data_IF_053712057416
#
_entry.id   IF_053712057416
#
_cell.length_a   1.000
_cell.length_b   1.000
_cell.length_c   1.000
_cell.angle_alpha   90.00
_cell.angle_beta   90.00
_cell.angle_gamma   90.00
#
_symmetry.space_group_name_H-M   'P 1'
#
loop_
_entity.id
_entity.type
_entity.pdbx_description
1 polymer ?
#
# COMPACT_ATOMS: atom_id res chain seq x y z
N UNK A 1 11.23 -6.88 -24.78
CA UNK A 1 10.34 -4.84 -24.16
C UNK A 1 10.33 -6.11 -22.81
N UNK A 2 11.11 -4.86 -22.27
CA UNK A 2 12.39 -5.00 -21.30
C UNK A 2 12.00 -4.32 -19.54
N UNK A 3 12.71 -4.87 -18.35
CA UNK A 3 11.91 -4.02 -17.25
C UNK A 3 12.95 -3.32 -17.50
N UNK A 4 13.49 -2.19 -18.47
CA UNK A 4 14.27 -1.27 -18.29
C UNK A 4 13.07 -0.50 -18.92
N UNK A 5 12.50 -0.76 -19.75
CA UNK A 5 11.17 0.64 -20.80
C UNK A 5 10.35 0.35 -19.25
N UNK A 6 9.69 -0.21 -18.43
CA UNK A 6 8.88 -0.01 -17.47
C UNK A 6 9.54 1.08 -16.41
N UNK A 7 10.57 0.48 -16.26
CA UNK A 7 11.58 1.65 -14.70
C UNK A 7 11.53 2.90 -15.76
N UNK A 8 11.43 2.95 -17.11
CA UNK A 8 12.15 4.12 -17.89
C UNK A 8 10.14 5.05 -17.30
N UNK A 9 9.20 4.41 -17.72
CA UNK A 9 7.77 5.14 -17.44
C UNK A 9 8.11 5.38 -15.87
N UNK A 10 7.69 4.66 -15.31
CA UNK A 10 7.77 4.22 -13.48
C UNK A 10 8.67 5.85 -13.24
N UNK A 11 9.86 5.94 -13.51
CA UNK A 11 10.68 7.29 -13.42
C UNK A 11 10.12 8.80 -14.13
N UNK A 12 9.28 8.82 -15.24
CA UNK A 12 8.61 9.59 -15.69
C UNK A 12 7.29 10.18 -14.92
N UNK A 13 6.99 9.07 -14.46
CA UNK A 13 6.16 9.50 -12.91
C UNK A 13 6.28 10.30 -11.64
N UNK A 14 7.70 10.19 -11.23
CA UNK A 14 8.66 11.11 -10.41
C UNK A 14 8.60 9.59 -9.49
N UNK A 15 8.35 8.76 -9.76
CA UNK A 15 8.67 7.32 -8.51
C UNK A 15 10.28 7.02 -8.27
N UNK A 16 11.02 7.98 -8.75
CA UNK A 16 12.65 8.24 -8.65
C UNK A 16 12.59 9.82 -8.42
N UNK A 17 12.46 10.42 -7.06
CA UNK A 17 12.35 11.46 -7.13
C UNK A 17 13.43 11.80 -5.80
N UNK A 18 14.53 12.61 -5.98
CA UNK A 18 15.21 12.68 -5.09
C UNK A 18 14.61 13.51 -3.35
N UNK A 19 14.54 12.65 -2.39
CA UNK A 19 13.88 13.21 -1.35
C UNK A 19 12.32 12.50 -1.25
N UNK A 20 12.23 11.76 -1.84
CA UNK A 20 10.88 10.86 -1.23
C UNK A 20 11.05 10.19 -0.47
N UNK A 21 10.46 10.18 0.59
CA UNK A 21 10.01 9.17 2.14
C UNK A 21 9.65 8.00 1.91
N UNK A 22 8.83 8.22 1.31
CA UNK A 22 7.92 6.43 1.20
C UNK A 22 7.37 6.38 -0.06
N UNK A 23 7.17 5.20 -0.68
CA UNK A 23 6.27 4.37 -1.87
C UNK A 23 5.00 3.73 -1.00
N UNK A 24 4.02 3.78 -1.84
CA UNK A 24 2.99 3.28 -1.32
C UNK A 24 2.19 2.59 -2.67
N UNK A 25 1.53 1.33 -2.49
CA UNK A 25 0.82 1.10 -3.86
C UNK A 25 -0.29 -0.02 -3.17
N UNK A 26 -1.55 0.19 -4.20
CA UNK A 26 -2.65 -1.30 -4.09
C UNK A 26 -2.05 -1.69 -5.34
N UNK A 27 -1.88 -3.01 -4.99
CA UNK A 27 -1.57 -4.19 -5.61
C UNK A 27 -2.81 -5.21 -6.23
N UNK A 28 -2.87 -5.47 -7.73
CA UNK A 28 -4.11 -6.51 -7.73
C UNK A 28 -3.20 -7.55 -8.36
N UNK A 29 -3.83 -8.55 -7.08
CA UNK A 29 -3.68 -10.08 -7.30
C UNK A 29 -4.18 -10.73 -8.10
N UNK A 30 -4.65 -10.21 -9.02
CA UNK A 30 -5.98 -10.75 -9.96
C UNK A 30 -7.26 -10.59 -9.31
N UNK A 31 -8.11 -11.79 -8.47
CA UNK A 31 -9.14 -11.29 -8.18
C UNK A 31 -9.25 -10.33 -6.62
N UNK A 32 -8.12 -10.18 -6.00
CA UNK A 32 -7.54 -9.51 -4.94
C UNK A 32 -6.85 -8.48 -4.95
N UNK A 33 -6.91 -7.49 -4.01
CA UNK A 33 -6.20 -6.65 -4.12
C UNK A 33 -5.62 -6.55 -1.97
N UNK A 34 -4.06 -6.01 -2.49
CA UNK A 34 -3.39 -6.18 -1.33
C UNK A 34 -2.24 -4.71 -1.29
N UNK A 35 -2.10 -4.34 -0.45
CA UNK A 35 -1.54 -3.02 0.23
C UNK A 35 0.07 -3.38 0.76
N UNK A 36 1.24 -2.54 0.05
CA UNK A 36 2.38 -2.09 -0.19
C UNK A 36 2.73 -0.44 0.77
N UNK A 37 3.15 -0.70 1.35
CA UNK A 37 4.07 0.73 2.09
C UNK A 37 5.50 0.37 2.34
N UNK A 38 6.01 1.51 1.74
CA UNK A 38 7.67 1.12 2.01
C UNK A 38 8.36 2.80 2.24
N UNK A 39 8.57 2.40 3.65
CA UNK A 39 9.41 3.48 4.03
C UNK A 39 10.89 3.58 3.22
N UNK A 40 11.55 4.62 2.31
CA UNK A 40 12.64 4.38 2.13
C UNK A 40 13.73 4.61 2.45
N UNK A 41 13.61 5.35 3.77
CA UNK A 41 14.31 5.69 4.89
C UNK A 41 14.98 4.54 5.65
N UNK A 42 14.28 4.09 6.56
CA UNK A 42 13.92 3.17 7.00
C UNK A 42 14.61 2.03 6.31
N UNK A 43 14.27 1.56 5.25
CA UNK A 43 14.47 0.53 4.04
C UNK A 43 13.41 -0.94 5.08
N UNK A 44 11.81 0.01 5.43
CA UNK A 44 11.04 -1.09 5.49
C UNK A 44 9.89 -1.29 4.73
N UNK A 45 9.26 -2.34 4.42
CA UNK A 45 7.97 -2.42 3.17
C UNK A 45 6.92 -3.06 4.85
N UNK A 46 5.89 -3.04 4.77
CA UNK A 46 4.53 -3.22 5.18
C UNK A 46 3.70 -3.79 4.25
N UNK A 47 3.02 -4.80 4.34
CA UNK A 47 2.62 -5.64 3.46
C UNK A 47 1.46 -5.69 4.08
N UNK A 48 -0.02 -5.78 3.63
CA UNK A 48 -1.40 -5.87 3.66
C UNK A 48 -2.07 -6.72 2.54
N UNK A 49 -2.61 -7.85 2.87
CA UNK A 49 -3.89 -8.72 2.79
C UNK A 49 -4.74 -8.99 3.34
N UNK A 50 -5.84 -8.43 2.76
CA UNK A 50 -7.46 -8.07 3.36
C UNK A 50 -7.94 -9.41 4.14
N UNK A 51 -7.43 -10.82 3.30
CA UNK A 51 -7.43 -12.21 3.54
C UNK A 51 -6.20 -12.84 4.42
N UNK A 52 -5.22 -11.98 4.96
CA UNK A 52 -3.83 -12.67 5.73
C UNK A 52 -3.66 -14.01 4.84
N UNK A 53 -4.03 -13.73 3.75
CA UNK A 53 -2.99 -15.61 2.91
C UNK A 53 -1.58 -15.36 2.78
N UNK A 54 -1.22 -16.46 3.43
CA UNK A 54 0.36 -16.29 3.11
C UNK A 54 0.87 -16.28 1.82
N UNK A 55 0.25 -17.14 0.68
CA UNK A 55 0.56 -17.22 -0.89
C UNK A 55 0.39 -15.25 -1.20
N UNK A 56 -1.06 -14.88 -0.58
CA UNK A 56 -0.85 -13.26 -1.57
C UNK A 56 0.60 -12.45 -0.89
N UNK A 57 0.97 -12.22 0.25
CA UNK A 57 1.80 -11.75 1.05
C UNK A 57 3.06 -12.11 0.25
N UNK A 58 3.20 -13.43 -0.50
CA UNK A 58 4.71 -13.76 -0.88
C UNK A 58 4.41 -13.25 -2.76
N UNK A 59 3.44 -13.00 -2.98
CA UNK A 59 2.90 -12.88 -4.41
C UNK A 59 3.30 -11.28 -4.15
N UNK A 60 2.86 -10.26 -2.88
CA UNK A 60 3.60 -8.76 -2.70
C UNK A 60 4.76 -8.33 -2.46
N UNK A 61 5.26 -9.47 -1.78
CA UNK A 61 6.83 -9.55 -1.46
C UNK A 61 7.65 -9.34 -2.73
N UNK A 62 7.35 -10.48 -3.58
CA UNK A 62 7.86 -10.81 -4.56
C UNK A 62 7.56 -9.82 -5.65
N UNK A 63 6.56 -9.07 -5.68
CA UNK A 63 6.41 -8.05 -6.57
C UNK A 63 7.42 -6.92 -6.32
N UNK A 64 7.73 -6.33 -4.87
CA UNK A 64 8.37 -5.15 -4.29
C UNK A 64 9.52 -5.34 -4.37
N UNK A 65 10.03 -7.33 -4.44
CA UNK A 65 11.84 -6.70 -5.24
C UNK A 65 11.66 -7.04 -5.82
N UNK A 66 10.78 -7.48 -7.10
CA UNK A 66 11.03 -7.25 -8.47
C UNK A 66 11.23 -6.32 -9.12
N UNK A 67 10.36 -5.27 -8.77
CA UNK A 67 10.15 -4.18 -9.48
C UNK A 67 10.61 -3.06 -8.56
N UNK A 68 9.86 -2.48 -6.89
CA UNK A 68 10.17 -1.50 -6.21
C UNK A 68 11.16 -1.29 -5.76
N UNK A 69 11.77 -2.49 -5.57
CA UNK A 69 13.23 -2.66 -5.04
C UNK A 69 14.34 -1.85 -6.12
N UNK A 70 14.27 -2.41 -7.00
CA UNK A 70 15.15 -2.10 -8.42
C UNK A 70 15.09 -0.35 -8.83
N UNK A 71 13.37 -0.22 -8.44
CA UNK A 71 13.56 1.24 -8.87
C UNK A 71 14.01 1.98 -8.03
N UNK A 72 13.44 1.70 -6.50
CA UNK A 72 14.02 2.65 -5.41
C UNK A 72 15.83 2.46 -5.35
N UNK A 73 16.45 1.56 -5.95
CA UNK A 73 18.07 1.11 -5.72
C UNK A 73 18.08 0.59 -4.72
N UNK A 74 17.09 -0.02 -4.06
CA UNK A 74 17.06 -0.94 -2.41
C UNK A 74 17.36 -2.47 -2.36
N UNK A 75 17.84 -3.14 -3.94
CA UNK A 75 17.72 -4.53 -3.82
C UNK A 75 18.97 -5.02 -2.45
N UNK A 76 17.45 -6.03 -2.13
CA UNK A 76 18.14 -7.01 -0.81
C UNK A 76 18.10 -6.18 0.31
N UNK A 77 18.04 -4.78 -0.12
CA UNK A 77 18.24 -3.84 1.67
C UNK A 77 16.61 -3.83 2.40
N UNK A 78 15.58 -4.25 1.91
CA UNK A 78 14.46 -3.86 2.21
C UNK A 78 14.34 -4.81 3.19
N UNK A 79 13.68 -4.79 4.70
CA UNK A 79 13.01 -5.60 5.67
C UNK A 79 11.42 -5.31 5.56
N UNK A 80 10.90 -6.80 5.73
CA UNK A 80 9.05 -7.08 5.58
C UNK A 80 8.77 -6.82 6.15
N UNK A 81 7.90 -6.45 6.81
CA UNK A 81 6.60 -6.16 7.89
C UNK A 81 5.11 -6.88 7.48
N UNK A 82 4.26 -7.63 7.96
CA UNK A 82 3.15 -8.01 7.77
C UNK A 82 2.17 -7.02 8.72
N UNK A 83 1.25 -6.05 8.00
CA UNK A 83 0.03 -5.62 9.21
C UNK A 83 -0.90 -6.73 9.28
N UNK A 84 -0.94 -7.12 10.68
CA UNK A 84 -1.88 -7.87 10.57
C UNK A 84 -3.40 -7.68 12.22
N UNK A 85 -4.02 -8.23 12.46
CA UNK A 85 -5.39 -7.39 13.42
C UNK A 85 -5.93 -7.05 12.81
N UNK A 86 -6.08 -6.78 11.13
CA UNK A 86 -7.26 -6.72 10.58
C UNK A 86 -7.59 -7.78 8.82
N UNK A 87 -8.53 -7.97 9.18
CA UNK A 87 -9.36 -9.06 8.22
C UNK A 87 -10.76 -8.62 7.83
N UNK A 88 -10.74 -8.55 6.00
CA UNK A 88 -12.00 -7.60 5.43
C UNK A 88 -13.39 -9.31 6.33
N UNK A 89 -14.43 -8.54 6.63
CA UNK A 89 -15.20 -9.42 7.11
C UNK A 89 -16.95 -9.42 6.02
N UNK A 90 -16.44 -8.56 4.72
CA UNK A 90 -17.36 -8.81 3.64
C UNK A 90 -16.71 -9.70 2.55
N UNK A 91 -17.44 -9.70 1.23
CA UNK A 91 -17.17 -10.03 -0.08
C UNK A 91 -16.65 -8.85 -1.27
N UNK A 92 -16.43 -7.51 -0.51
CA UNK A 92 -16.69 -6.46 -1.50
C UNK A 92 -15.88 -5.31 -1.14
N UNK A 93 -15.00 -5.58 -0.24
CA UNK A 93 -14.15 -4.19 0.65
C UNK A 93 -12.84 -4.63 0.84
N UNK A 94 -12.27 -5.38 -0.43
CA UNK A 94 -10.69 -5.30 -0.15
C UNK A 94 -10.47 -4.17 -0.86
N UNK A 95 -10.36 -3.50 -1.64
CA UNK A 95 -9.86 -2.22 -2.18
C UNK A 95 -10.45 -1.23 -0.73
N UNK A 96 -11.21 -1.13 -0.68
CA UNK A 96 -11.54 -0.08 1.08
C UNK A 96 -10.58 -0.68 2.12
N UNK A 97 -10.05 -1.63 2.33
CA UNK A 97 -9.09 -2.02 3.65
C UNK A 97 -7.93 -1.87 2.96
N UNK A 98 -7.24 -1.99 2.04
CA UNK A 98 -6.23 -1.27 1.12
C UNK A 98 -5.70 -0.09 1.51
N UNK A 99 -6.76 0.88 1.43
CA UNK A 99 -6.65 2.15 1.23
C UNK A 99 -7.01 2.61 2.98
N UNK A 100 -7.59 2.39 3.58
CA UNK A 100 -7.27 2.22 5.45
C UNK A 100 -6.55 2.07 6.05
N UNK A 101 -5.98 0.96 5.63
CA UNK A 101 -4.20 0.81 5.72
C UNK A 101 -3.45 1.73 5.72
N UNK A 102 -3.28 1.65 4.23
CA UNK A 102 -2.27 2.45 3.76
C UNK A 102 -2.43 4.30 4.17
N UNK A 103 -3.64 4.75 4.62
CA UNK A 103 -3.82 5.54 5.78
C UNK A 103 -3.22 5.99 6.85
N UNK A 104 -3.32 4.64 7.45
CA UNK A 104 -3.21 4.58 9.10
C UNK A 104 -1.22 4.53 8.87
N UNK A 105 -0.80 3.98 7.87
CA UNK A 105 0.48 3.55 7.97
C UNK A 105 1.37 5.51 7.33
N UNK A 106 0.66 5.84 6.52
CA UNK A 106 1.10 6.79 6.47
C UNK A 106 0.67 8.08 7.43
N UNK A 107 -0.15 8.18 8.05
CA UNK A 107 0.08 8.81 9.29
C UNK A 107 0.91 8.31 10.97
N UNK A 108 1.36 6.85 10.60
CA UNK A 108 2.85 6.67 11.33
C UNK A 108 2.63 5.71 11.90
N UNK A 109 1.33 4.72 11.53
CA UNK A 109 0.85 3.36 12.00
C UNK A 109 2.18 2.20 11.69
N UNK A 110 2.61 1.39 12.56
CA UNK A 110 3.30 0.38 12.39
C UNK A 110 2.89 -1.11 13.09
N UNK A 111 3.64 -1.74 12.73
CA UNK A 111 3.43 -3.04 13.35
C UNK A 111 3.09 -3.47 15.38
N UNK A 112 3.90 -2.22 15.49
CA UNK A 112 3.80 -1.91 16.86
C UNK A 112 2.56 -1.03 17.56
N UNK A 113 2.40 -0.15 16.62
CA UNK A 113 1.62 1.28 16.92
C UNK A 113 0.01 0.67 16.43
N UNK A 114 -0.13 -0.46 15.89
CA UNK A 114 -1.09 -0.88 15.16
C UNK A 114 -2.76 -0.75 15.74
N UNK A 115 -2.28 -1.06 17.28
CA UNK A 115 -3.80 -1.03 18.41
C UNK A 115 -4.09 -0.02 18.14
N UNK A 116 -2.91 1.10 18.50
CA UNK A 116 -3.66 2.86 18.84
C UNK A 116 -4.30 3.40 17.66
N UNK A 117 -4.04 2.65 16.42
CA UNK A 117 -4.57 4.00 15.48
C UNK A 117 -5.80 2.87 14.71
N UNK A 118 -5.79 1.27 15.30
CA UNK A 118 -6.85 0.12 14.25
C UNK A 118 -7.76 0.19 15.54
N UNK A 119 -9.15 -0.06 15.27
CA UNK A 119 -10.39 -0.11 16.01
C UNK A 119 -11.08 -1.24 15.43
N UNK A 120 -11.65 -2.18 16.12
CA UNK A 120 -12.84 -2.98 15.05
C UNK A 120 -14.16 -2.27 14.91
N UNK A 121 -13.96 -1.07 15.37
CA UNK A 121 -15.37 0.07 15.38
C UNK A 121 -15.27 0.29 14.01
N UNK A 122 -14.43 0.45 13.16
CA UNK A 122 -14.34 0.48 11.64
C UNK A 122 -14.91 -0.22 11.00
N UNK A 123 -15.38 -1.65 11.21
CA UNK A 123 -16.38 -2.49 10.43
C UNK A 123 -17.40 -1.99 10.69
N UNK A 124 -18.19 -1.02 11.33
CA UNK A 124 -19.47 -0.51 11.35
C UNK A 124 -19.53 1.03 10.87
N UNK A 125 -18.45 1.15 10.34
CA UNK A 125 -18.82 2.95 9.67
C UNK A 125 -18.44 2.38 8.00
N UNK A 126 -18.32 1.31 7.44
CA UNK A 126 -17.95 0.86 6.22
C UNK A 126 -18.30 2.07 5.11
N UNK A 127 -19.59 2.37 5.41
CA UNK A 127 -20.67 3.19 4.49
C UNK A 127 -19.27 4.27 4.34
N UNK A 128 -19.80 4.96 5.65
CA UNK A 128 -18.91 6.52 6.04
C UNK A 128 -17.61 6.34 5.18
N UNK A 129 -16.62 5.04 5.31
CA UNK A 129 -15.38 5.52 4.64
C UNK A 129 -15.20 4.89 3.16
N UNK A 130 -16.58 4.44 2.91
CA UNK A 130 -16.52 4.37 0.79
C UNK A 130 -16.63 5.91 0.93
N UNK A 131 -17.79 6.64 1.49
CA UNK A 131 -17.38 8.16 1.05
C UNK A 131 -16.33 9.04 1.26
N UNK A 132 -15.85 8.75 2.48
CA UNK A 132 -14.79 9.72 2.99
C UNK A 132 -13.85 9.42 1.66
N UNK A 133 -13.11 8.29 1.01
CA UNK A 133 -12.08 7.94 -0.05
C UNK A 133 -13.10 8.58 -1.46
N UNK A 134 -14.17 8.83 -1.46
CA UNK A 134 -14.84 9.00 -2.80
C UNK A 134 -14.49 10.63 -2.52
N UNK A 135 -14.62 11.28 -1.65
CA UNK A 135 -14.98 12.67 -1.66
C UNK A 135 -13.77 13.04 -1.62
N UNK A 136 -12.64 12.52 -0.79
CA UNK A 136 -11.19 12.50 -1.14
C UNK A 136 -10.85 13.24 -2.27
N UNK A 137 -11.37 11.49 -3.15
CA UNK A 137 -10.43 11.72 -4.66
C UNK A 137 -11.27 13.12 -5.55
N UNK A 138 -12.49 13.41 -4.98
CA UNK A 138 -12.89 14.94 -6.17
C UNK A 138 -12.46 15.99 -5.24
N UNK A 139 -11.97 16.02 -4.30
CA UNK A 139 -11.21 17.02 -3.49
C UNK A 139 -9.74 17.36 -3.97
N UNK A 140 -8.95 15.87 -3.96
CA UNK A 140 -8.06 15.73 -4.38
C UNK A 140 -7.50 15.73 -6.03
N UNK A 141 -8.45 15.70 -7.26
CA UNK A 141 -8.76 16.53 -8.42
C UNK A 141 -8.43 17.82 -8.37
N UNK A 142 -8.42 18.44 -7.33
CA UNK A 142 -8.09 20.12 -7.16
C UNK A 142 -6.55 20.32 -6.76
N UNK A 143 -5.76 19.34 -6.15
CA UNK A 143 -4.53 19.01 -6.22
C UNK A 143 -3.66 17.66 -7.08
N UNK A 144 -3.99 17.74 -8.16
CA UNK A 144 -2.98 17.25 -9.30
C UNK A 144 -2.51 15.93 -8.98
N UNK A 145 -3.26 14.78 -9.06
CA UNK A 145 -2.90 13.05 -9.06
C UNK A 145 -3.63 12.86 -10.23
N UNK A 146 -2.97 12.97 -11.23
CA UNK A 146 -3.13 12.52 -12.77
C UNK A 146 -2.84 11.34 -12.71
N UNK A 147 -3.21 10.00 -12.62
CA UNK A 147 -3.04 8.33 -13.14
C UNK A 147 -2.14 8.53 -14.98
#
# INVERSE_FOLDING_TARGET
>A
DTMEQKLRIAKSFGAYTPGLKAVVSVINLGHHRGAVFVDIHAKRCSLFDHMQLESNISDLKDTVRTAVEKILQLTDQVQYDVITGCVQKDHSSCGLWCLVVVELLLFGADTQTWNDFWSDSLYDVVGYLRMLFVQGYRHTEAFGWSV
#
